data_IF_635567283084
#
_entry.id   IF_635567283084
#
_cell.length_a   1.000
_cell.length_b   1.000
_cell.length_c   1.000
_cell.angle_alpha   90.00
_cell.angle_beta   90.00
_cell.angle_gamma   90.00
#
_symmetry.space_group_name_H-M   'P 1'
#
loop_
_entity.id
_entity.type
_entity.pdbx_description
1 polymer ?
#
# COMPACT_ATOMS: atom_id res chain seq x y z
N UNK A 1 31.86 30.88 -44.07
CA UNK A 1 31.49 31.95 -43.97
C UNK A 1 31.04 32.35 -41.93
N UNK A 2 31.65 33.57 -41.54
CA UNK A 2 31.51 33.18 -39.91
C UNK A 2 31.10 34.75 -39.29
N UNK A 3 30.57 34.09 -38.18
CA UNK A 3 29.18 35.07 -37.91
C UNK A 3 29.54 35.66 -36.81
N UNK A 4 29.01 36.53 -35.76
CA UNK A 4 29.50 37.66 -34.26
C UNK A 4 28.36 36.41 -33.44
N UNK A 5 28.31 36.76 -32.22
CA UNK A 5 27.21 36.70 -31.48
C UNK A 5 26.06 36.66 -31.63
N UNK A 6 25.79 38.35 -31.65
CA UNK A 6 24.51 39.01 -32.57
C UNK A 6 24.12 38.05 -33.66
N UNK A 7 24.55 38.10 -34.78
CA UNK A 7 24.36 37.56 -35.87
C UNK A 7 23.82 36.01 -35.61
N UNK A 8 24.74 34.65 -35.05
CA UNK A 8 24.40 33.80 -34.74
C UNK A 8 22.70 33.67 -34.25
N UNK A 9 23.10 34.53 -33.36
CA UNK A 9 21.24 34.94 -32.64
C UNK A 9 20.39 35.18 -33.26
N UNK A 10 20.71 36.42 -34.39
CA UNK A 10 19.18 36.60 -35.29
C UNK A 10 19.00 35.50 -36.21
N UNK A 11 20.50 34.91 -36.66
CA UNK A 11 19.89 33.76 -37.01
C UNK A 11 19.12 32.60 -37.04
N UNK A 12 19.07 32.00 -35.51
CA UNK A 12 18.42 31.05 -35.51
C UNK A 12 17.30 32.01 -33.89
N UNK A 13 16.61 33.21 -35.02
CA UNK A 13 15.71 33.84 -34.25
C UNK A 13 15.55 33.69 -32.74
N UNK A 14 16.88 33.32 -32.30
CA UNK A 14 16.78 33.57 -30.63
C UNK A 14 17.93 34.94 -29.97
N UNK A 15 18.13 34.89 -28.64
CA UNK A 15 18.78 35.82 -27.90
C UNK A 15 20.16 35.64 -27.72
N UNK A 16 20.84 36.86 -27.37
CA UNK A 16 22.11 36.63 -27.34
C UNK A 16 22.45 36.11 -25.94
N UNK A 17 21.42 36.29 -24.55
CA UNK A 17 21.72 35.48 -23.63
C UNK A 17 21.24 34.37 -23.85
N UNK A 18 20.16 33.99 -24.32
CA UNK A 18 20.63 32.50 -24.75
C UNK A 18 21.77 31.90 -25.72
N UNK A 19 22.20 32.20 -26.18
CA UNK A 19 23.20 32.01 -26.92
C UNK A 19 24.89 31.91 -25.77
N UNK A 20 24.77 32.61 -25.15
CA UNK A 20 25.45 32.89 -23.72
C UNK A 20 25.45 31.37 -22.71
N UNK A 21 24.46 31.72 -22.38
CA UNK A 21 23.44 30.37 -21.69
C UNK A 21 24.03 29.02 -22.12
N UNK A 22 23.59 28.49 -23.68
CA UNK A 22 24.26 27.44 -23.99
C UNK A 22 25.65 27.08 -24.29
N UNK A 23 26.68 28.26 -24.28
CA UNK A 23 28.11 27.78 -23.88
C UNK A 23 28.06 27.99 -22.46
N UNK A 24 27.46 28.30 -21.33
CA UNK A 24 27.58 28.12 -20.06
C UNK A 24 27.27 27.14 -19.34
N UNK A 25 26.40 26.15 -20.38
CA UNK A 25 25.60 24.79 -19.93
C UNK A 25 26.93 23.82 -20.69
N UNK A 26 27.60 24.40 -21.61
CA UNK A 26 28.24 22.70 -22.69
C UNK A 26 27.50 22.80 -23.72
N UNK A 27 26.29 23.18 -23.73
CA UNK A 27 25.45 23.03 -25.16
C UNK A 27 25.76 23.28 -26.10
N UNK A 28 26.91 24.20 -26.44
CA UNK A 28 27.56 25.13 -27.80
C UNK A 28 29.08 25.02 -27.46
N UNK A 29 29.93 24.85 -28.23
CA UNK A 29 31.33 24.53 -28.16
C UNK A 29 31.56 26.37 -28.59
N UNK A 30 32.91 26.95 -27.52
CA UNK A 30 33.36 28.06 -27.91
C UNK A 30 33.77 28.17 -28.92
N UNK A 31 33.61 29.51 -30.15
CA UNK A 31 34.60 29.33 -30.99
C UNK A 31 35.45 30.13 -30.75
N UNK A 32 36.34 30.23 -32.28
CA UNK A 32 37.53 31.02 -32.45
C UNK A 32 37.41 32.28 -32.45
N UNK A 33 38.55 32.68 -31.54
CA UNK A 33 38.66 34.39 -31.96
C UNK A 33 39.30 34.63 -32.75
N UNK A 34 38.92 35.77 -33.50
CA UNK A 34 39.60 36.08 -34.74
C UNK A 34 40.70 37.26 -34.27
N UNK A 35 41.29 37.62 -34.81
CA UNK A 35 42.88 38.83 -34.90
C UNK A 35 42.44 40.38 -34.16
N UNK A 36 41.02 40.71 -34.11
CA UNK A 36 40.24 41.97 -33.53
C UNK A 36 39.96 41.14 -31.91
N UNK A 37 39.68 40.31 -31.29
CA UNK A 37 39.58 39.70 -30.13
C UNK A 37 38.05 38.87 -30.04
N UNK A 38 37.38 39.13 -31.14
CA UNK A 38 35.87 39.02 -31.44
C UNK A 38 35.97 36.95 -31.80
N UNK A 39 34.83 36.52 -31.35
CA UNK A 39 33.64 35.50 -31.43
C UNK A 39 33.92 35.35 -32.37
N UNK A 40 34.44 34.35 -33.60
CA UNK A 40 33.96 33.73 -34.72
C UNK A 40 33.08 32.58 -34.88
N UNK A 41 31.33 32.26 -35.21
CA UNK A 41 31.26 31.46 -35.28
C UNK A 41 31.00 30.88 -36.36
N UNK A 42 30.59 29.63 -36.60
CA UNK A 42 30.71 28.73 -38.56
C UNK A 42 29.36 27.96 -38.25
N UNK A 43 29.41 27.36 -39.34
CA UNK A 43 28.24 26.87 -39.31
C UNK A 43 27.78 25.67 -38.77
N UNK A 44 28.96 24.83 -38.24
CA UNK A 44 28.43 24.06 -36.99
C UNK A 44 27.94 24.47 -36.07
N UNK A 45 28.62 25.32 -35.32
CA UNK A 45 27.54 26.47 -34.65
C UNK A 45 26.28 26.54 -34.82
N UNK A 46 26.03 27.47 -36.03
CA UNK A 46 24.44 27.35 -36.20
C UNK A 46 23.75 26.11 -36.50
N UNK A 47 24.12 25.23 -36.50
CA UNK A 47 23.38 23.90 -36.55
C UNK A 47 23.21 23.30 -35.40
N UNK A 48 24.39 23.22 -34.79
CA UNK A 48 24.29 23.04 -33.07
C UNK A 48 22.91 23.89 -32.38
N UNK A 49 22.91 24.80 -32.42
CA UNK A 49 22.24 25.89 -31.79
C UNK A 49 20.77 25.87 -32.39
N UNK A 50 20.31 25.22 -34.01
CA UNK A 50 18.94 24.79 -34.36
C UNK A 50 18.83 24.02 -33.49
N UNK A 51 19.26 23.22 -33.42
CA UNK A 51 19.15 21.27 -32.97
C UNK A 51 18.40 21.60 -31.64
N UNK A 52 19.31 22.25 -30.68
CA UNK A 52 19.16 22.47 -29.44
C UNK A 52 17.57 23.21 -28.90
N UNK A 53 17.94 24.10 -30.34
CA UNK A 53 16.50 25.17 -29.97
C UNK A 53 15.22 24.15 -29.93
N UNK A 54 15.21 23.56 -31.29
CA UNK A 54 14.28 22.33 -31.85
C UNK A 54 14.19 21.40 -30.72
N UNK A 55 14.94 20.71 -29.81
CA UNK A 55 14.95 19.68 -29.10
C UNK A 55 14.24 20.78 -27.44
N UNK A 56 14.73 21.53 -27.19
CA UNK A 56 14.01 22.50 -26.20
C UNK A 56 12.85 22.55 -26.17
N UNK A 57 12.58 23.02 -27.69
CA UNK A 57 10.77 23.16 -27.89
C UNK A 57 9.77 22.02 -27.95
N UNK A 58 10.25 20.71 -27.86
CA UNK A 58 9.90 19.76 -27.74
C UNK A 58 9.48 19.25 -25.99
N UNK A 59 10.01 19.90 -25.35
CA UNK A 59 10.10 19.55 -23.90
C UNK A 59 11.57 18.83 -23.53
N UNK A 60 12.06 18.33 -24.55
CA UNK A 60 13.76 17.81 -24.13
C UNK A 60 14.62 18.55 -22.94
N UNK A 61 14.59 18.10 -22.19
CA UNK A 61 15.70 18.97 -20.85
C UNK A 61 17.16 18.96 -21.17
N UNK A 62 17.63 20.12 -21.05
CA UNK A 62 18.92 20.97 -21.59
C UNK A 62 19.91 19.64 -21.11
N UNK A 63 19.74 19.41 -19.69
CA UNK A 63 20.59 18.63 -19.67
C UNK A 63 20.81 17.00 -20.29
N UNK A 64 19.91 16.72 -20.78
CA UNK A 64 19.73 15.07 -21.59
C UNK A 64 20.12 15.46 -23.10
N UNK A 65 20.30 17.04 -23.40
CA UNK A 65 20.64 17.28 -24.91
C UNK A 65 21.95 18.01 -24.81
N UNK A 66 22.36 17.80 -23.73
CA UNK A 66 23.90 17.75 -23.95
C UNK A 66 25.01 16.89 -23.85
N UNK A 67 23.98 15.41 -23.27
CA UNK A 67 24.64 14.31 -23.38
C UNK A 67 23.96 13.49 -24.93
N UNK A 68 23.20 14.08 -25.48
CA UNK A 68 23.07 13.76 -26.94
C UNK A 68 24.62 13.83 -27.90
N UNK A 69 25.40 12.98 -28.12
CA UNK A 69 26.49 13.59 -29.44
C UNK A 69 25.22 13.23 -30.48
N UNK A 70 25.43 14.55 -31.20
CA UNK A 70 24.19 14.45 -32.72
C UNK A 70 24.87 13.57 -33.64
N UNK A 71 25.96 12.93 -33.59
CA UNK A 71 25.57 11.87 -35.11
C UNK A 71 24.17 11.06 -34.93
N UNK A 72 23.26 11.22 -35.89
CA UNK A 72 22.11 10.36 -36.47
C UNK A 72 21.33 10.12 -35.42
N UNK A 73 22.43 8.39 -35.41
CA UNK A 73 21.84 7.52 -34.36
C UNK A 73 21.67 7.73 -32.84
N UNK A 74 21.86 8.21 -32.05
CA UNK A 74 21.51 8.99 -30.80
C UNK A 74 20.55 9.53 -30.82
N UNK A 75 20.07 10.19 -31.70
CA UNK A 75 19.32 11.61 -31.92
C UNK A 75 17.77 10.37 -31.88
N UNK A 76 17.71 9.82 -32.73
CA UNK A 76 16.73 9.03 -33.37
C UNK A 76 15.61 7.87 -31.89
N UNK A 77 16.82 7.80 -31.40
CA UNK A 77 16.01 6.82 -30.15
C UNK A 77 16.29 7.66 -28.88
N UNK A 78 16.39 8.50 -28.75
CA UNK A 78 16.17 9.77 -27.88
C UNK A 78 14.56 10.38 -28.11
N UNK A 79 14.45 10.38 -29.39
CA UNK A 79 13.61 11.01 -29.65
C UNK A 79 12.29 10.12 -29.59
N UNK A 80 12.49 8.53 -29.79
CA UNK A 80 11.47 7.53 -29.50
C UNK A 80 11.61 6.94 -28.13
N UNK A 81 12.75 7.60 -27.61
CA UNK A 81 11.52 7.15 -26.07
C UNK A 81 10.69 8.22 -25.57
N UNK A 82 11.13 9.89 -25.77
CA UNK A 82 10.42 10.60 -25.38
C UNK A 82 9.19 10.39 -26.10
N UNK A 83 9.11 10.35 -26.95
CA UNK A 83 7.99 10.03 -27.50
C UNK A 83 6.80 8.88 -27.08
N UNK A 84 7.57 7.67 -26.76
CA UNK A 84 6.91 6.71 -25.92
C UNK A 84 6.47 7.13 -23.91
N UNK A 85 7.66 7.90 -23.81
CA UNK A 85 6.88 8.63 -22.56
C UNK A 85 6.12 9.51 -22.78
N UNK A 86 5.97 10.22 -23.66
CA UNK A 86 4.75 10.96 -23.56
C UNK A 86 3.54 10.47 -24.16
N UNK A 87 3.48 9.08 -25.01
CA UNK A 87 2.28 8.43 -25.20
C UNK A 87 1.76 7.43 -23.62
N UNK A 88 2.72 7.35 -22.60
CA UNK A 88 2.47 6.22 -21.69
C UNK A 88 1.55 7.62 -20.93
N UNK A 89 2.34 8.70 -20.65
CA UNK A 89 1.71 9.98 -19.96
C UNK A 89 -0.11 10.20 -20.65
N UNK A 90 -0.23 10.44 -21.77
CA UNK A 90 -1.43 10.68 -22.71
C UNK A 90 -2.60 9.09 -22.20
N UNK A 91 -2.12 7.96 -21.81
CA UNK A 91 -3.04 7.63 -21.46
C UNK A 91 -3.28 7.03 -19.93
N UNK A 92 -2.44 7.65 -19.16
CA UNK A 92 -2.73 7.49 -18.12
C UNK A 92 -3.73 8.67 -17.90
N UNK A 93 -3.36 10.04 -18.21
CA UNK A 93 -4.29 10.98 -18.34
C UNK A 93 -5.45 10.87 -19.35
N UNK A 94 -5.88 10.05 -19.54
CA UNK A 94 -7.13 9.57 -20.22
C UNK A 94 -7.69 8.38 -19.14
N UNK A 95 -7.02 7.46 -19.05
CA UNK A 95 -7.54 6.64 -18.09
C UNK A 95 -8.22 7.63 -16.97
N UNK A 96 -7.72 8.33 -16.03
CA UNK A 96 -7.95 9.19 -14.93
C UNK A 96 -9.33 10.07 -15.34
N UNK A 97 -9.03 10.38 -16.39
CA UNK A 97 -10.90 11.08 -17.20
C UNK A 97 -11.89 10.30 -17.52
N UNK A 98 -11.42 8.62 -17.84
CA UNK A 98 -13.06 7.69 -17.41
C UNK A 98 -13.04 7.65 -16.29
N UNK A 99 -12.05 7.53 -15.47
CA UNK A 99 -12.55 6.95 -13.66
C UNK A 99 -13.00 7.85 -13.14
N UNK A 100 -12.83 9.32 -13.44
CA UNK A 100 -13.70 10.58 -12.85
C UNK A 100 -14.83 11.24 -13.46
N UNK A 101 -15.11 10.46 -14.71
CA UNK A 101 -16.47 10.49 -15.89
C UNK A 101 -17.29 9.60 -14.79
N UNK A 102 -16.61 8.29 -14.71
CA UNK A 102 -17.53 6.90 -14.15
C UNK A 102 -17.89 7.32 -12.30
N UNK A 103 -16.60 8.10 -12.05
CA UNK A 103 -17.54 8.37 -10.51
C UNK A 103 -19.02 9.33 -10.39
N UNK A 104 -18.41 10.55 -11.48
CA UNK A 104 -19.72 11.59 -12.00
C UNK A 104 -20.79 11.27 -12.31
N UNK A 105 -20.71 10.02 -13.43
CA UNK A 105 -21.86 9.94 -14.27
C UNK A 105 -23.02 9.01 -13.07
N UNK A 106 -22.09 8.10 -12.25
CA UNK A 106 -22.37 6.93 -11.32
C UNK A 106 -23.11 7.65 -10.06
N UNK A 107 -22.98 8.66 -9.41
CA UNK A 107 -23.41 9.15 -8.25
C UNK A 107 -23.03 8.60 -7.53
N UNK A 108 -22.38 7.18 -7.07
CA UNK A 108 -21.56 6.63 -5.99
C UNK A 108 -20.81 7.80 -5.04
N UNK A 109 -21.48 7.87 -4.31
CA UNK A 109 -20.85 8.78 -3.19
C UNK A 109 -19.44 7.69 -3.17
N UNK A 110 -17.78 8.29 -3.09
CA UNK A 110 -16.26 7.74 -3.46
C UNK A 110 -16.45 6.98 -2.29
N UNK A 111 -17.27 6.84 -1.16
CA UNK A 111 -17.58 6.22 -0.19
C UNK A 111 -18.15 4.62 -0.11
N UNK A 112 -18.75 4.04 -1.36
CA UNK A 112 -19.29 3.14 -1.41
C UNK A 112 -18.82 2.29 -2.48
N UNK A 113 -18.73 1.03 -2.34
CA UNK A 113 -18.62 -0.27 -3.62
C UNK A 113 -19.74 0.11 -4.47
N UNK A 114 -19.07 -0.11 -6.25
CA UNK A 114 -19.84 -0.61 -7.34
C UNK A 114 -21.33 -1.49 -7.18
N UNK A 115 -22.16 -1.70 -7.52
CA UNK A 115 -23.62 -1.96 -7.37
C UNK A 115 -24.18 -1.38 -5.92
N UNK A 116 -24.47 -0.81 -4.79
CA UNK A 116 -23.95 -0.85 -3.94
C UNK A 116 -25.12 0.83 -3.92
N UNK A 117 -25.32 1.74 -4.93
CA UNK A 117 -25.64 2.58 -5.14
C UNK A 117 -27.39 2.99 -4.64
N UNK A 118 -28.16 1.26 -5.51
CA UNK A 118 -29.65 1.82 -4.28
C UNK A 118 -29.80 1.83 -3.29
N UNK A 119 -28.75 1.35 -2.23
CA UNK A 119 -29.10 1.48 -1.18
C UNK A 119 -28.03 2.68 -0.12
N UNK A 120 -27.04 2.66 -1.13
CA UNK A 120 -25.99 4.04 -0.39
C UNK A 120 -26.90 5.09 -0.21
N UNK A 121 -28.07 5.72 -0.25
CA UNK A 121 -28.70 6.71 0.22
C UNK A 121 -28.88 6.33 1.83
N UNK A 122 -29.73 5.22 2.40
CA UNK A 122 -30.44 4.87 3.73
C UNK A 122 -29.59 4.36 4.57
N UNK A 123 -28.14 3.84 3.93
CA UNK A 123 -26.96 3.99 4.91
C UNK A 123 -26.22 4.81 6.30
N UNK A 124 -26.19 4.53 6.99
CA UNK A 124 -24.89 5.58 7.80
C UNK A 124 -23.56 5.81 7.46
N UNK A 125 -23.03 6.77 7.64
CA UNK A 125 -21.79 6.72 7.88
C UNK A 125 -20.91 5.71 7.87
N UNK A 126 -21.04 4.87 9.44
CA UNK A 126 -20.22 3.52 9.51
C UNK A 126 -20.61 2.49 8.23
N UNK A 127 -22.02 2.02 8.22
CA UNK A 127 -21.99 1.40 7.16
C UNK A 127 -21.96 1.23 5.75
N UNK A 128 -21.65 2.66 5.27
CA UNK A 128 -20.68 2.90 4.05
C UNK A 128 -18.88 2.60 4.15
N UNK A 129 -18.83 2.72 5.21
CA UNK A 129 -17.37 2.52 5.48
C UNK A 129 -17.08 1.39 5.75
N UNK A 130 -18.03 0.57 6.08
CA UNK A 130 -17.98 -1.17 6.60
C UNK A 130 -18.23 -1.87 5.36
N UNK A 131 -18.82 -0.94 4.13
CA UNK A 131 -18.68 -1.82 2.92
C UNK A 131 -17.81 -1.76 2.33
N UNK A 132 -17.59 -0.73 2.47
CA UNK A 132 -15.78 -0.37 1.37
C UNK A 132 -14.71 -1.29 2.00
N UNK A 133 -15.14 -1.29 3.28
CA UNK A 133 -14.35 -2.56 4.02
C UNK A 133 -14.35 -4.10 3.16
N UNK A 134 -15.67 -4.08 3.30
CA UNK A 134 -16.18 -5.89 3.06
C UNK A 134 -15.86 -5.68 1.95
N UNK A 135 -16.18 -4.65 0.89
CA UNK A 135 -15.37 -4.85 -0.70
C UNK A 135 -14.17 -4.89 -1.01
N UNK A 136 -13.19 -4.98 -0.03
CA UNK A 136 -11.67 -4.73 0.09
C UNK A 136 -11.37 -6.44 0.37
N UNK A 137 -12.18 -6.88 1.02
CA UNK A 137 -12.05 -8.42 1.57
C UNK A 137 -12.52 -9.54 0.47
N UNK A 138 -13.80 -9.12 0.55
CA UNK A 138 -14.75 -9.90 0.19
C UNK A 138 -14.50 -10.40 -1.21
N UNK A 139 -15.42 -11.47 -2.04
CA UNK A 139 -14.74 -11.61 -3.02
C UNK A 139 -15.71 -11.48 -3.90
N UNK A 140 -15.98 -10.94 -5.31
CA UNK A 140 -17.21 -10.35 -5.99
C UNK A 140 -18.43 -11.38 -5.72
N UNK A 141 -18.58 -12.82 -5.69
CA UNK A 141 -19.99 -13.65 -5.20
C UNK A 141 -20.11 -13.16 -3.89
N UNK A 142 -19.22 -13.27 -3.01
CA UNK A 142 -19.82 -13.26 -1.66
C UNK A 142 -20.28 -11.62 -1.60
N UNK A 143 -19.61 -10.56 -1.87
CA UNK A 143 -20.32 -8.61 -2.08
C UNK A 143 -21.64 -8.84 -2.79
N UNK A 144 -22.26 -9.93 -3.75
CA UNK A 144 -23.32 -10.14 -4.74
C UNK A 144 -24.30 -10.61 -3.45
N UNK A 145 -23.95 -11.83 -2.44
CA UNK A 145 -24.64 -11.93 -1.74
C UNK A 145 -25.36 -11.11 -0.41
N UNK A 146 -24.16 -10.38 -0.05
CA UNK A 146 -24.17 -9.52 0.85
C UNK A 146 -25.41 -8.27 0.24
N UNK A 147 -25.18 -7.67 -0.86
CA UNK A 147 -25.50 -6.86 -1.89
C UNK A 147 -26.98 -7.01 -1.52
N UNK A 148 -27.63 -8.22 -1.94
CA UNK A 148 -28.78 -8.92 -1.81
C UNK A 148 -29.60 -8.79 -0.44
N UNK A 149 -28.64 -9.46 0.79
CA UNK A 149 -28.80 -9.04 2.27
C UNK A 149 -29.24 -7.82 2.40
N UNK A 150 -28.91 -6.45 2.16
CA UNK A 150 -29.18 -5.67 2.46
C UNK A 150 -30.37 -4.66 1.42
N UNK A 151 -30.71 -5.31 0.29
CA UNK A 151 -31.81 -4.74 -0.22
C UNK A 151 -33.49 -5.12 0.92
N UNK A 152 -33.28 -5.94 1.85
CA UNK A 152 -34.12 -6.34 2.53
C UNK A 152 -34.04 -5.73 3.84
N UNK A 153 -35.36 -4.66 3.97
CA UNK A 153 -34.52 -3.48 5.04
C UNK A 153 -34.99 -4.31 6.56
N UNK A 154 -33.90 -4.66 7.39
CA UNK A 154 -34.58 -5.35 8.89
C UNK A 154 -34.32 -4.11 10.02
N UNK A 155 -35.76 -3.80 10.74
CA UNK A 155 -35.67 -3.00 11.46
C UNK A 155 -34.85 -3.23 13.31
N UNK A 156 -34.70 -4.84 13.15
CA UNK A 156 -33.71 -5.24 14.25
C UNK A 156 -32.58 -3.87 14.00
N UNK A 157 -31.36 -4.24 12.88
CA UNK A 157 -30.28 -3.64 12.22
C UNK A 157 -30.25 -2.14 12.66
N UNK A 158 -31.48 -1.34 11.99
CA UNK A 158 -31.85 -0.13 12.76
C UNK A 158 -31.87 0.74 13.92
N UNK A 159 -32.22 -0.63 14.60
CA UNK A 159 -32.59 -0.17 16.19
C UNK A 159 -30.93 0.15 17.10
N UNK A 160 -30.42 -1.55 16.13
CA UNK A 160 -28.77 -1.61 16.43
C UNK A 160 -28.18 -0.11 16.27
N UNK A 161 -27.90 0.16 15.23
CA UNK A 161 -27.47 1.43 14.47
C UNK A 161 -27.71 2.89 15.45
N UNK A 162 -28.71 2.98 15.93
CA UNK A 162 -29.19 3.84 16.61
C UNK A 162 -29.03 3.86 18.14
N UNK A 163 -28.46 2.70 18.44
CA UNK A 163 -28.11 2.14 19.94
C UNK A 163 -27.47 3.23 20.65
N UNK A 164 -27.86 3.56 21.74
CA UNK A 164 -26.74 4.78 22.60
C UNK A 164 -25.83 3.89 23.62
N UNK A 165 -25.05 4.57 23.80
CA UNK A 165 -24.05 4.12 24.46
C UNK A 165 -24.60 3.08 26.23
N UNK A 166 -25.45 4.24 26.49
CA UNK A 166 -25.65 3.61 27.75
C UNK A 166 -26.84 3.23 28.35
N UNK A 167 -27.26 2.45 27.09
CA UNK A 167 -28.80 1.96 27.15
C UNK A 167 -28.52 0.54 27.94
N UNK A 168 -29.46 0.58 29.08
CA UNK A 168 -29.68 -0.40 30.34
C UNK A 168 -29.90 -1.95 29.46
N UNK A 169 -29.48 -2.68 29.98
CA UNK A 169 -29.45 -4.04 30.13
C UNK A 169 -30.50 -4.95 29.74
N UNK A 170 -31.74 -4.00 29.67
CA UNK A 170 -33.23 -4.75 29.84
C UNK A 170 -32.96 -4.44 27.84
N UNK A 171 -32.89 -3.59 28.28
CA UNK A 171 -33.02 -3.02 25.92
C UNK A 171 -31.94 -3.50 25.27
N UNK A 172 -30.63 -3.41 25.72
CA UNK A 172 -29.74 -4.55 25.04
C UNK A 172 -30.37 -6.07 24.78
N UNK A 173 -30.69 -6.80 26.05
CA UNK A 173 -31.11 -8.10 26.00
C UNK A 173 -32.64 -8.29 25.21
N UNK A 174 -33.27 -7.30 24.82
CA UNK A 174 -34.96 -7.04 24.03
C UNK A 174 -34.27 -6.89 22.47
N UNK A 175 -32.80 -6.26 22.26
CA UNK A 175 -32.17 -6.16 20.77
C UNK A 175 -31.11 -7.13 20.89
N UNK A 176 -30.62 -8.16 21.44
CA UNK A 176 -29.90 -9.39 21.31
C UNK A 176 -30.92 -10.47 20.38
N UNK A 177 -31.97 -10.34 21.54
CA UNK A 177 -32.95 -11.48 20.64
C UNK A 177 -33.50 -11.33 19.63
N UNK A 178 -33.71 -10.49 19.11
CA UNK A 178 -34.22 -9.70 17.43
C UNK A 178 -32.99 -9.89 16.80
N UNK A 179 -31.70 -9.34 17.04
CA UNK A 179 -30.87 -9.37 16.23
C UNK A 179 -30.47 -11.04 16.06
N UNK A 180 -30.65 -11.41 16.93
CA UNK A 180 -30.25 -13.31 16.76
C UNK A 180 -31.27 -13.73 15.32
N UNK A 181 -32.53 -13.27 16.01
CA UNK A 181 -33.45 -14.14 14.73
C UNK A 181 -33.15 -13.59 13.19
N UNK A 182 -32.74 -11.81 13.31
CA UNK A 182 -32.34 -11.66 12.14
C UNK A 182 -31.24 -12.29 11.39
N UNK A 183 -29.96 -12.60 11.80
CA UNK A 183 -28.97 -13.13 11.82
C UNK A 183 -29.51 -14.44 11.54
N UNK A 184 -30.02 -15.29 12.08
CA UNK A 184 -30.90 -17.17 11.48
C UNK A 184 -31.42 -16.42 10.06
N UNK A 185 -32.20 -15.82 9.82
CA UNK A 185 -32.65 -15.46 8.28
C UNK A 185 -31.89 -15.12 7.89
N UNK A 186 -30.96 -13.88 7.63
CA UNK A 186 -29.76 -13.57 7.45
C UNK A 186 -29.10 -14.94 6.80
N UNK A 187 -28.77 -15.73 7.75
CA UNK A 187 -27.71 -17.04 7.40
C UNK A 187 -28.78 -18.22 6.67
N UNK A 188 -30.06 -18.34 6.60
CA UNK A 188 -30.67 -19.61 6.11
C UNK A 188 -31.29 -19.38 4.52
N UNK A 189 -31.12 -17.31 4.52
CA UNK A 189 -31.10 -16.96 3.16
C UNK A 189 -30.09 -16.76 2.21
N UNK A 190 -28.80 -16.60 2.95
CA UNK A 190 -27.49 -16.28 2.32
C UNK A 190 -26.64 -17.35 3.11
N UNK A 191 -26.47 -18.44 3.21
CA UNK A 191 -25.60 -19.04 3.89
C UNK A 191 -23.97 -18.91 3.52
N UNK A 192 -23.68 -18.64 2.27
CA UNK A 192 -22.63 -17.99 1.50
C UNK A 192 -21.99 -17.20 2.69
N UNK A 193 -22.50 -16.07 3.13
CA UNK A 193 -21.31 -15.07 4.07
C UNK A 193 -21.55 -15.43 5.47
N UNK A 194 -21.63 -16.77 5.76
CA UNK A 194 -21.32 -17.33 7.15
C UNK A 194 -19.57 -17.74 7.04
N UNK A 195 -19.05 -18.36 5.86
CA UNK A 195 -17.33 -18.19 5.81
C UNK A 195 -17.08 -17.28 4.74
N UNK A 196 -17.54 -16.39 4.39
CA UNK A 196 -17.31 -14.92 3.51
C UNK A 196 -15.47 -14.64 3.87
N UNK A 197 -15.75 -14.46 4.95
CA UNK A 197 -14.24 -13.75 5.62
C UNK A 197 -13.33 -14.72 5.36
N UNK A 198 -13.30 -16.02 5.55
CA UNK A 198 -12.17 -17.53 5.90
C UNK A 198 -12.08 -17.65 4.31
N UNK A 199 -13.00 -17.72 3.28
CA UNK A 199 -12.72 -17.56 2.00
C UNK A 199 -12.03 -16.18 1.03
N UNK A 200 -11.66 -15.19 1.68
CA UNK A 200 -11.13 -14.06 1.34
C UNK A 200 -9.93 -14.42 0.65
N UNK A 201 -9.39 -14.03 -0.66
CA UNK A 201 -8.07 -13.77 -1.49
C UNK A 201 -7.47 -13.08 -0.67
N UNK A 202 -7.21 -12.44 0.21
CA UNK A 202 -6.59 -11.78 1.27
C UNK A 202 -5.89 -12.66 2.40
N UNK A 203 -6.46 -13.80 3.00
CA UNK A 203 -6.14 -14.69 3.92
C UNK A 203 -7.34 -14.66 5.05
N UNK A 204 -7.89 -15.52 5.25
CA UNK A 204 -9.13 -15.49 6.43
C UNK A 204 -8.46 -14.37 7.89
N UNK A 205 -7.21 -14.70 7.74
CA UNK A 205 -6.59 -14.07 9.53
C UNK A 205 -6.32 -12.45 9.50
N UNK A 206 -6.11 -12.39 7.90
CA UNK A 206 -6.55 -10.70 7.60
C UNK A 206 -7.49 -10.26 7.68
N UNK A 207 -8.45 -10.79 6.39
CA UNK A 207 -10.08 -10.51 6.77
C UNK A 207 -11.11 -10.26 7.99
N UNK A 208 -10.96 -11.27 9.24
CA UNK A 208 -11.17 -11.47 10.09
C UNK A 208 -10.54 -9.99 11.06
N UNK A 209 -9.48 -10.06 10.69
CA UNK A 209 -8.66 -8.82 11.70
C UNK A 209 -8.77 -7.44 10.90
N UNK A 210 -9.02 -7.36 9.84
CA UNK A 210 -9.35 -6.19 9.25
C UNK A 210 -11.31 -6.02 9.86
N UNK A 211 -11.89 -6.73 9.99
CA UNK A 211 -13.00 -6.73 10.61
C UNK A 211 -13.50 -5.95 11.95
N UNK A 212 -12.42 -7.01 12.63
CA UNK A 212 -12.60 -7.04 14.18
C UNK A 212 -12.09 -4.77 14.23
N UNK A 213 -11.19 -4.57 13.34
CA UNK A 213 -11.05 -3.24 13.71
C UNK A 213 -11.87 -2.30 13.33
N UNK A 214 -12.54 -2.61 12.32
CA UNK A 214 -14.02 -1.69 11.81
C UNK A 214 -14.64 -1.75 12.51
N UNK A 215 -14.83 -3.16 13.49
CA UNK A 215 -16.37 -3.15 14.71
C UNK A 215 -16.10 -1.66 15.46
N UNK A 216 -14.68 -2.16 16.36
CA UNK A 216 -14.38 -1.19 17.00
C UNK A 216 -14.26 0.31 16.66
N UNK A 217 -13.73 0.47 15.35
CA UNK A 217 -13.99 2.26 15.40
C UNK A 217 -14.89 2.73 14.95
N UNK A 218 -15.92 1.69 14.59
CA UNK A 218 -17.06 2.64 14.05
C UNK A 218 -18.51 2.61 15.20
N UNK A 219 -18.50 1.19 15.92
CA UNK A 219 -19.34 0.42 16.89
C UNK A 219 -19.19 1.28 18.27
N UNK A 220 -20.24 1.31 19.38
CA UNK A 220 -19.69 2.14 20.54
C UNK A 220 -19.86 0.66 21.05
N UNK A 221 -19.09 0.66 22.48
CA UNK A 221 -19.03 -0.90 23.43
C UNK A 221 -20.00 -1.36 23.47
N UNK A 222 -21.30 -0.55 23.66
CA UNK A 222 -22.58 -1.22 23.84
C UNK A 222 -23.64 -1.93 22.68
N UNK A 223 -22.73 -1.18 21.14
CA UNK A 223 -23.79 -2.14 20.42
C UNK A 223 -22.59 -3.01 20.20
N UNK A 224 -20.71 -3.04 20.57
CA UNK A 224 -19.80 -4.00 20.73
C UNK A 224 -20.70 -5.24 21.45
N UNK A 225 -20.87 -4.97 22.34
CA UNK A 225 -21.30 -6.49 23.52
C UNK A 225 -22.85 -6.73 22.66
N UNK A 226 -23.65 -6.11 22.10
CA UNK A 226 -24.79 -6.81 21.38
C UNK A 226 -24.09 -8.05 20.28
N UNK A 227 -23.01 -7.57 19.57
CA UNK A 227 -22.67 -8.41 18.37
C UNK A 227 -22.23 -9.57 19.24
N UNK A 228 -21.01 -9.33 20.47
CA UNK A 228 -20.58 -10.60 20.65
C UNK A 228 -22.00 -11.07 21.51
N UNK A 229 -22.64 -10.86 21.85
CA UNK A 229 -24.05 -11.55 22.91
C UNK A 229 -24.70 -12.72 21.20
N UNK A 230 -24.39 -12.01 20.34
CA UNK A 230 -25.36 -12.36 19.36
C UNK A 230 -24.52 -13.59 18.39
N UNK A 231 -22.71 -13.51 17.84
CA UNK A 231 -21.84 -14.33 17.65
C UNK A 231 -21.67 -15.43 18.96
N UNK A 232 -21.51 -15.09 20.42
CA UNK A 232 -21.66 -16.70 20.88
C UNK A 232 -22.75 -17.43 21.29
N UNK A 233 -24.29 -16.74 20.70
CA UNK A 233 -25.50 -17.92 21.14
C UNK A 233 -25.37 -18.60 19.44
N UNK A 234 -24.78 -18.14 18.29
CA UNK A 234 -24.24 -19.10 17.65
C UNK A 234 -23.08 -20.33 17.61
N UNK A 235 -22.15 -19.64 18.46
CA UNK A 235 -21.12 -20.63 19.06
C UNK A 235 -21.53 -21.69 19.60
N UNK A 236 -22.47 -21.28 20.50
CA UNK A 236 -23.02 -22.14 21.41
C UNK A 236 -23.79 -23.37 20.57
N UNK A 237 -24.74 -23.14 19.73
CA UNK A 237 -25.27 -24.05 18.56
C UNK A 237 -24.43 -24.54 17.71
N UNK A 238 -23.28 -24.16 17.50
CA UNK A 238 -22.38 -25.33 16.61
C UNK A 238 -21.75 -25.99 17.81
N UNK A 239 -21.41 -26.34 18.60
CA UNK A 239 -20.79 -26.91 19.94
C UNK A 239 -21.65 -28.11 20.25
N UNK A 240 -23.19 -28.37 20.23
CA UNK A 240 -24.04 -29.44 20.35
C UNK A 240 -24.33 -30.15 19.23
N UNK A 241 -23.50 -31.58 19.31
CA UNK A 241 -23.21 -32.36 18.74
C UNK A 241 -24.63 -32.76 18.19
N UNK A 242 -25.10 -32.54 17.05
CA UNK A 242 -25.61 -32.78 16.24
C UNK A 242 -25.87 -34.66 15.86
N UNK A 243 -26.23 -35.38 16.74
CA UNK A 243 -26.54 -37.15 16.45
C UNK A 243 -27.23 -37.68 15.18
N UNK A 244 -26.09 -38.16 14.48
CA UNK A 244 -27.04 -39.18 13.37
C UNK A 244 -26.79 -38.23 12.25
N UNK A 245 -26.98 -38.87 10.74
CA UNK A 245 -26.57 -39.92 10.46
C UNK A 245 -25.75 -39.75 9.60
N UNK A 246 -24.44 -41.02 9.38
CA UNK A 246 -24.11 -41.48 7.89
C UNK A 246 -24.69 -41.19 6.65
N UNK A 247 -24.22 -41.42 5.95
CA UNK A 247 -24.21 -41.77 4.44
C UNK A 247 -23.19 -41.27 3.41
N UNK A 248 -22.34 -42.12 3.37
CA UNK A 248 -21.18 -41.76 2.04
C UNK A 248 -21.77 -42.40 0.83
N UNK A 249 -21.30 -41.66 -0.40
CA UNK A 249 -21.46 -42.02 -1.21
C UNK A 249 -20.36 -41.92 -2.44
N UNK A 250 -19.84 -42.66 -2.99
CA UNK A 250 -18.55 -42.58 -4.12
C UNK A 250 -19.24 -41.97 -5.40
N UNK A 251 -18.53 -41.25 -6.13
CA UNK A 251 -18.62 -41.77 -7.61
C UNK A 251 -16.99 -40.91 -7.75
N UNK A 252 -16.48 -41.92 -8.53
CA UNK A 252 -15.51 -41.50 -9.74
C UNK A 252 -15.79 -41.33 -11.07
N UNK A 253 -15.13 -40.61 -11.86
CA UNK A 253 -15.68 -39.98 -13.21
C UNK A 253 -15.11 -39.01 -13.91
N UNK A 254 -13.74 -39.36 -14.35
CA UNK A 254 -13.12 -38.35 -15.79
C UNK A 254 -12.88 -37.51 -15.90
N UNK A 255 -11.62 -36.89 -16.56
CA UNK A 255 -10.82 -36.11 -16.87
C UNK A 255 -11.70 -35.70 -18.36
N UNK A 256 -11.32 -34.81 -18.66
CA UNK A 256 -11.27 -33.75 -19.88
C UNK A 256 -10.14 -32.33 -19.94
N UNK A 257 -8.96 -32.47 -20.73
CA UNK A 257 -8.01 -31.38 -20.40
C UNK A 257 -8.59 -30.23 -21.35
N UNK A 258 -8.05 -29.20 -20.87
CA UNK A 258 -7.87 -28.43 -22.45
C UNK A 258 -8.37 -26.54 -21.68
N UNK A 259 -7.54 -25.96 -20.98
CA UNK A 259 -7.76 -24.21 -21.46
C UNK A 259 -6.72 -23.79 -20.91
N UNK A 260 -5.57 -23.36 -21.19
CA UNK A 260 -4.50 -22.76 -21.00
C UNK A 260 -5.04 -21.28 -20.82
N UNK A 261 -5.51 -20.67 -19.75
CA UNK A 261 -5.65 -18.94 -19.43
C UNK A 261 -4.66 -18.42 -19.08
N UNK A 262 -4.17 -17.61 -19.52
CA UNK A 262 -3.04 -16.50 -19.29
C UNK A 262 -3.46 -15.36 -18.39
N UNK A 263 -3.02 -15.61 -16.91
CA UNK A 263 -2.86 -14.53 -16.18
C UNK A 263 -2.79 -13.03 -16.99
N UNK A 264 -3.51 -12.09 -16.53
CA UNK A 264 -3.78 -11.06 -16.74
C UNK A 264 -2.55 -10.33 -15.95
N UNK A 265 -1.40 -9.57 -16.90
CA UNK A 265 0.00 -8.90 -16.61
C UNK A 265 -0.66 -7.41 -16.06
N UNK A 266 -0.18 -7.00 -14.81
CA UNK A 266 -0.07 -6.05 -13.52
C UNK A 266 0.97 -4.95 -13.99
N UNK A 267 0.60 -3.92 -14.73
CA UNK A 267 1.56 -2.55 -15.17
C UNK A 267 1.55 -2.45 -13.53
N UNK A 268 2.64 -1.43 -13.81
CA UNK A 268 3.28 -1.34 -12.30
C UNK A 268 2.53 -0.10 -11.63
N UNK A 269 1.91 0.23 -10.95
CA UNK A 269 1.64 1.29 -9.69
C UNK A 269 3.05 1.99 -9.19
N UNK A 270 2.57 3.53 -8.72
CA UNK A 270 3.48 4.18 -7.97
C UNK A 270 4.11 2.96 -7.38
N UNK A 271 5.67 2.42 -6.92
CA UNK A 271 6.76 1.84 -6.31
C UNK A 271 5.90 2.07 -5.04
N UNK A 272 5.24 1.48 -3.91
CA UNK A 272 4.51 1.67 -3.02
C UNK A 272 5.86 1.60 -1.79
N UNK A 273 5.66 2.78 -1.17
CA UNK A 273 6.87 3.15 -0.55
C UNK A 273 7.84 2.21 0.47
N UNK A 274 8.84 2.15 0.38
CA UNK A 274 9.61 1.04 1.02
C UNK A 274 9.56 1.07 2.74
N UNK A 275 9.36 0.32 3.13
CA UNK A 275 9.62 0.43 5.20
C UNK A 275 10.39 -0.58 5.51
N UNK A 276 11.16 0.23 6.23
CA UNK A 276 12.40 -0.69 6.56
C UNK A 276 11.98 -1.01 8.32
N UNK A 277 12.36 -2.15 8.60
CA UNK A 277 12.47 -2.26 10.26
C UNK A 277 13.86 -3.05 10.80
N UNK A 278 13.82 -3.10 12.15
CA UNK A 278 15.07 -3.95 12.79
C UNK A 278 14.78 -4.61 13.52
N UNK A 279 15.35 -6.00 12.75
CA UNK A 279 15.61 -7.25 14.60
C UNK A 279 16.89 -6.56 14.97
N UNK A 280 16.16 -6.09 16.23
CA UNK A 280 17.03 -6.00 17.25
C UNK A 280 17.56 -6.78 17.89
N UNK A 281 18.53 -7.52 17.99
CA UNK A 281 19.68 -8.49 18.70
C UNK A 281 20.26 -8.45 19.56
N UNK A 282 20.20 -9.30 20.52
CA UNK A 282 21.25 -9.29 21.40
C UNK A 282 23.02 -9.14 21.10
N UNK A 283 23.03 -10.00 19.52
CA UNK A 283 24.39 -10.33 19.19
C UNK A 283 24.06 -10.79 17.28
N UNK A 284 24.57 -10.29 16.83
CA UNK A 284 24.41 -10.84 15.26
C UNK A 284 24.84 -12.08 14.70
N UNK A 285 25.87 -12.70 15.67
CA UNK A 285 26.43 -14.15 15.01
C UNK A 285 25.70 -15.29 14.66
N UNK A 286 24.83 -14.78 15.88
CA UNK A 286 23.63 -15.82 17.08
C UNK A 286 22.78 -15.24 17.95
N UNK A 287 21.74 -14.74 17.15
CA UNK A 287 20.84 -13.82 17.93
C UNK A 287 20.26 -14.98 18.51
N UNK A 288 20.12 -14.32 20.45
CA UNK A 288 19.09 -14.84 21.07
C UNK A 288 17.74 -14.38 21.66
N UNK A 289 17.91 -13.11 21.57
CA UNK A 289 16.56 -11.90 21.67
C UNK A 289 16.65 -11.35 20.70
N UNK A 290 15.19 -11.37 20.76
CA UNK A 290 15.32 -9.65 19.93
C UNK A 290 14.01 -8.89 20.69
N UNK A 291 14.16 -7.47 19.85
CA UNK A 291 13.42 -6.21 20.50
C UNK A 291 12.12 -6.31 19.61
N UNK A 292 11.02 -5.83 20.66
CA UNK A 292 9.76 -5.44 20.08
C UNK A 292 9.56 -4.13 21.11
N UNK A 293 8.63 -3.05 20.33
CA UNK A 293 8.64 -1.69 20.93
C UNK A 293 7.14 -2.02 21.17
N UNK A 294 6.28 -1.36 21.90
CA UNK A 294 4.73 -1.47 22.12
C UNK A 294 4.36 -0.03 21.82
N UNK A 295 3.04 0.17 21.29
CA UNK A 295 2.92 1.47 20.11
C UNK A 295 1.82 1.72 21.45
N UNK A 296 2.24 3.48 21.85
CA UNK A 296 1.71 4.37 22.94
C UNK A 296 0.38 4.86 22.47
N UNK A 297 0.10 5.38 21.64
CA UNK A 297 -0.83 5.71 20.65
C UNK A 297 -1.33 5.28 19.55
N UNK A 298 -2.24 5.91 19.13
CA UNK A 298 -2.98 5.33 17.69
C UNK A 298 -3.97 4.47 17.97
N UNK A 299 -4.86 3.74 16.78
CA UNK A 299 -5.99 2.78 17.05
C UNK A 299 -5.37 1.37 17.26
N UNK A 300 -4.02 1.13 17.23
CA UNK A 300 -3.20 0.25 17.76
C UNK A 300 -2.53 -0.08 18.93
N UNK A 301 -2.66 1.24 19.84
CA UNK A 301 -1.85 1.25 21.05
C UNK A 301 -2.25 0.61 21.66
N UNK A 302 -0.96 -0.48 22.59
CA UNK A 302 -0.81 -1.47 23.27
C UNK A 302 -0.28 -2.79 22.00
N UNK A 303 -0.04 -2.77 21.30
CA UNK A 303 0.07 -3.02 20.21
C UNK A 303 1.29 -3.37 20.01
N UNK A 304 2.32 -4.49 19.86
CA UNK A 304 3.96 -4.81 19.55
C UNK A 304 3.87 -4.56 18.25
N UNK A 305 4.90 -3.91 18.07
CA UNK A 305 5.73 -3.95 16.41
C UNK A 305 7.69 -3.92 16.59
N UNK A 306 8.34 -4.55 15.52
CA UNK A 306 9.20 -4.20 15.04
C UNK A 306 9.61 -2.79 14.65
N UNK A 307 11.02 -2.28 15.43
CA UNK A 307 11.15 -0.81 15.12
C UNK A 307 11.22 -0.52 13.72
N UNK A 308 10.72 0.93 13.18
CA UNK A 308 11.11 0.81 12.15
C UNK A 308 10.84 2.19 11.16
N UNK A 309 10.47 2.29 10.16
CA UNK A 309 9.76 3.07 9.43
C UNK A 309 9.99 3.19 7.93
N UNK A 310 9.31 4.48 7.16
CA UNK A 310 9.23 4.81 6.12
C UNK A 310 10.30 4.98 5.20
N UNK A 311 11.17 4.89 3.99
CA UNK A 311 12.38 5.11 3.55
C UNK A 311 11.99 6.36 2.70
N UNK A 312 12.46 7.63 3.35
CA UNK A 312 11.87 9.10 2.34
C UNK A 312 12.66 9.01 0.59
N UNK A 313 12.43 9.75 0.12
CA UNK A 313 12.55 9.51 -1.74
C UNK A 313 14.25 10.26 -1.47
N UNK A 314 15.00 9.31 -2.17
CA UNK A 314 16.54 9.35 -2.29
C UNK A 314 17.23 8.78 -1.19
N UNK A 315 16.49 8.59 -0.16
CA UNK A 315 17.17 8.37 0.94
C UNK A 315 17.25 6.67 0.82
N UNK A 316 19.17 5.85 1.39
CA UNK A 316 19.16 4.75 1.06
C UNK A 316 18.49 4.33 2.47
N UNK A 317 17.90 2.98 2.18
CA UNK A 317 17.28 1.99 3.33
C UNK A 317 17.98 1.95 4.30
N UNK A 318 19.65 1.35 4.37
CA UNK A 318 20.13 1.58 5.74
C UNK A 318 19.93 2.79 6.30
N UNK A 319 20.22 3.65 6.01
CA UNK A 319 20.54 5.11 6.29
C UNK A 319 18.89 5.38 6.75
N UNK A 320 17.56 5.29 6.38
CA UNK A 320 16.31 5.20 6.78
C UNK A 320 16.08 4.11 8.34
N UNK A 321 16.53 3.24 7.86
CA UNK A 321 17.03 2.52 8.98
C UNK A 321 17.74 2.76 9.94
N UNK A 322 18.55 3.47 9.88
CA UNK A 322 19.44 4.28 11.38
C UNK A 322 18.90 5.26 11.76
N UNK A 323 18.37 5.84 10.81
CA UNK A 323 17.82 7.23 11.17
C UNK A 323 16.37 7.03 12.20
N UNK A 324 15.30 6.45 11.59
CA UNK A 324 14.59 5.97 12.31
C UNK A 324 14.39 5.22 13.95
N UNK A 325 15.64 4.58 14.09
CA UNK A 325 16.22 3.94 15.25
C UNK A 325 16.74 5.05 16.33
N UNK A 326 17.30 6.26 15.75
CA UNK A 326 17.13 7.27 16.31
C UNK A 326 16.30 8.06 17.02
N UNK A 327 15.16 8.03 15.77
CA UNK A 327 13.88 9.16 16.10
C UNK A 327 13.10 7.98 17.31
N UNK A 328 13.19 7.00 16.67
CA UNK A 328 11.74 5.96 17.80
C UNK A 328 12.84 5.32 19.45
N UNK A 329 13.80 5.08 19.10
CA UNK A 329 14.62 4.31 20.43
C UNK A 329 15.92 5.03 20.89
N UNK A 330 16.01 6.54 20.34
CA UNK A 330 17.30 7.05 20.81
C UNK A 330 18.90 6.32 20.34
N UNK A 331 18.73 5.83 19.55
CA UNK A 331 20.10 4.92 19.26
C UNK A 331 20.83 5.03 17.72
N UNK A 332 21.85 5.70 18.61
CA UNK A 332 22.50 6.87 17.50
C UNK A 332 23.82 5.95 16.95
N UNK A 333 24.63 5.11 17.81
CA UNK A 333 25.36 4.38 17.44
C UNK A 333 24.87 2.52 17.42
N UNK A 334 24.60 1.99 16.11
CA UNK A 334 24.11 1.27 15.88
C UNK A 334 25.03 0.11 14.69
N UNK A 335 24.69 -1.02 14.70
CA UNK A 335 25.76 -1.95 13.78
C UNK A 335 24.26 -2.67 13.02
N UNK A 336 24.68 -2.28 11.34
CA UNK A 336 23.81 -2.97 10.97
C UNK A 336 24.49 -4.17 10.53
N UNK A 337 23.79 -5.29 10.47
CA UNK A 337 24.18 -6.66 9.62
C UNK A 337 23.16 -7.08 8.76
N UNK A 338 23.74 -8.15 8.05
CA UNK A 338 23.08 -8.84 7.19
C UNK A 338 21.25 -8.78 6.95
N UNK A 339 20.56 -8.67 6.01
CA UNK A 339 18.91 -8.57 5.56
C UNK A 339 18.49 -9.67 5.90
N UNK A 340 17.36 -9.38 6.54
CA UNK A 340 16.75 -11.16 6.79
C UNK A 340 16.03 -11.29 5.60
N UNK A 341 16.42 -12.68 5.40
CA UNK A 341 15.52 -13.40 3.83
C UNK A 341 14.23 -12.83 3.84
N UNK A 342 13.72 -12.04 3.36
CA UNK A 342 12.09 -12.17 2.49
C UNK A 342 11.89 -12.41 1.08
N UNK A 343 10.45 -12.64 0.95
CA UNK A 343 9.87 -12.99 -0.43
C UNK A 343 9.28 -12.07 -0.89
N UNK A 344 10.27 -12.18 -2.29
CA UNK A 344 9.98 -10.72 -3.69
C UNK A 344 10.47 -9.62 -3.30
N UNK A 345 11.64 -9.52 -2.62
CA UNK A 345 12.34 -7.92 -1.99
C UNK A 345 11.78 -7.33 -0.72
N UNK A 346 10.63 -7.85 -0.15
CA UNK A 346 10.29 -7.40 1.29
C UNK A 346 9.33 -8.25 1.88
N UNK A 347 8.53 -8.37 2.66
CA UNK A 347 6.95 -9.32 3.67
C UNK A 347 5.91 -7.12 3.18
N UNK A 348 5.44 -8.10 2.69
CA UNK A 348 4.35 -7.81 2.11
C UNK A 348 3.32 -6.75 3.31
N UNK A 349 2.87 -5.41 3.11
CA UNK A 349 2.18 -4.54 4.19
C UNK A 349 0.79 -4.52 3.63
N UNK A 350 -0.30 -4.87 4.64
CA UNK A 350 -1.44 -4.15 4.27
C UNK A 350 -2.03 -3.07 3.11
N UNK A 351 -1.01 -1.76 3.02
CA UNK A 351 -0.93 -0.72 2.53
C UNK A 351 -0.11 -1.03 1.23
N UNK A 352 -0.18 -2.48 0.77
CA UNK A 352 1.05 -2.42 -0.76
C UNK A 352 2.09 -2.11 -0.33
N UNK A 353 2.63 -1.52 0.43
CA UNK A 353 4.19 -1.69 0.79
C UNK A 353 5.03 -3.07 1.13
N UNK A 354 6.38 -2.58 1.15
CA UNK A 354 6.81 -3.71 1.80
C UNK A 354 8.09 -3.44 2.19
N UNK A 355 7.99 -3.86 4.03
CA UNK A 355 8.92 -4.29 4.47
C UNK A 355 10.06 -4.80 4.49
N UNK A 356 11.11 -4.21 4.74
CA UNK A 356 12.59 -5.39 4.26
C UNK A 356 13.38 -4.79 6.19
N UNK A 357 14.31 -6.18 7.08
CA UNK A 357 14.59 -6.02 7.79
C UNK A 357 15.98 -6.87 7.89
N UNK A 358 16.60 -5.69 8.53
CA UNK A 358 18.08 -5.68 8.82
C UNK A 358 18.42 -6.55 10.16
N UNK A 359 19.15 -7.49 10.80
CA UNK A 359 19.79 -7.35 11.93
C UNK A 359 20.39 -6.46 12.38
N UNK A 360 20.34 -6.02 14.22
CA UNK A 360 20.69 -5.06 14.20
C UNK A 360 21.08 -5.31 15.67
N UNK A 361 22.73 -4.61 16.17
CA UNK A 361 23.22 -4.37 17.51
C UNK A 361 23.63 -3.33 18.00
N UNK A 362 23.34 -3.01 19.11
CA UNK A 362 23.53 -1.42 19.76
C UNK A 362 24.24 -2.07 21.16
N UNK A 363 25.44 -1.10 21.43
CA UNK A 363 25.64 -1.32 23.01
C UNK A 363 24.81 0.15 23.66
N UNK A 364 24.26 0.45 23.19
CA UNK A 364 23.24 1.29 23.90
C UNK A 364 22.35 1.57 24.42
N UNK A 365 21.65 1.78 25.45
CA UNK A 365 20.36 1.00 26.91
C UNK A 365 19.20 1.78 25.61
N UNK A 366 18.59 0.25 25.41
CA UNK A 366 17.51 0.74 24.64
C UNK A 366 16.09 1.00 25.84
N UNK A 367 15.64 2.58 25.27
CA UNK A 367 14.29 2.94 25.55
C UNK A 367 13.28 3.28 24.96
N UNK A 368 12.37 3.45 25.66
CA UNK A 368 10.76 3.43 24.56
C UNK A 368 10.84 4.97 24.48
N UNK A 369 10.73 5.36 22.79
CA UNK A 369 10.70 6.89 22.44
C UNK A 369 9.35 7.38 22.69
N UNK A 370 9.05 8.59 21.32
CA UNK A 370 7.61 9.24 21.90
C UNK A 370 6.40 8.60 21.46
N UNK A 371 6.93 7.11 19.89
CA UNK A 371 5.78 6.28 20.16
C UNK A 371 5.64 5.29 20.36
N UNK A 372 6.31 4.79 21.55
CA UNK A 372 6.16 3.87 22.45
C UNK A 372 6.38 3.74 23.75
N UNK A 373 5.18 2.71 24.57
CA UNK A 373 5.41 3.64 26.02
C UNK A 373 6.04 2.19 26.39
N UNK A 374 6.59 0.73 25.83
CA UNK A 374 7.06 -0.15 26.55
C UNK A 374 8.33 -0.73 25.05
N UNK A 375 9.15 -1.21 25.83
CA UNK A 375 10.50 -2.31 24.60
C UNK A 375 10.42 -3.43 25.62
N UNK A 376 10.71 -4.64 24.77
CA UNK A 376 10.85 -5.99 25.38
C UNK A 376 11.94 -6.70 24.82
N UNK A 377 12.56 -7.25 25.09
CA UNK A 377 13.48 -8.18 24.96
C UNK A 377 12.97 -9.56 24.49
N UNK A 378 12.63 -10.42 23.85
CA UNK A 378 11.49 -11.26 23.26
C UNK A 378 12.79 -12.60 23.10
N UNK A 379 12.33 -14.35 23.79
CA UNK A 379 12.73 -15.03 22.57
C UNK A 379 12.42 -15.95 21.59
N UNK A 380 13.29 -16.98 21.09
CA UNK A 380 12.31 -17.73 20.20
C UNK A 380 11.31 -18.44 20.79
N UNK A 381 11.14 -18.56 21.79
CA UNK A 381 10.06 -19.44 22.36
C UNK A 381 9.62 -18.36 23.10
N UNK A 382 9.41 -17.41 23.25
CA UNK A 382 8.27 -16.37 23.78
C UNK A 382 8.00 -15.11 22.61
N UNK A 383 8.72 -15.50 22.14
CA UNK A 383 8.20 -14.27 20.91
C UNK A 383 6.85 -13.90 20.23
N UNK A 384 5.81 -14.56 20.17
CA UNK A 384 4.87 -15.05 19.77
C UNK A 384 3.66 -15.17 21.26
N UNK A 385 4.08 -14.34 22.25
CA UNK A 385 3.46 -14.02 23.39
C UNK A 385 3.09 -12.37 23.88
N UNK A 386 3.30 -11.63 22.20
CA UNK A 386 2.66 -10.20 22.53
C UNK A 386 2.24 -10.35 21.30
N UNK A 387 0.91 -9.06 21.63
CA UNK A 387 -0.07 -8.86 20.36
C UNK A 387 0.83 -8.06 19.20
N UNK A 388 1.35 -8.83 18.23
CA UNK A 388 2.36 -8.31 17.15
C UNK A 388 1.09 -7.22 16.09
N UNK A 389 1.27 -6.38 15.78
CA UNK A 389 1.09 -5.61 14.34
C UNK A 389 1.01 -6.26 13.20
N UNK A 390 -0.34 -6.56 12.81
CA UNK A 390 -0.06 -7.66 11.64
C UNK A 390 0.49 -7.86 10.54
N UNK A 391 1.43 -6.97 10.25
CA UNK A 391 2.54 -6.42 9.10
C UNK A 391 3.99 -7.11 9.80
N UNK A 392 3.89 -7.28 10.98
CA UNK A 392 4.99 -7.75 11.83
C UNK A 392 5.27 -9.41 12.33
N UNK A 393 3.73 -9.89 12.20
CA UNK A 393 3.44 -11.46 12.85
C UNK A 393 4.29 -12.62 11.19
N UNK A 394 4.22 -12.36 10.09
CA UNK A 394 4.98 -13.31 9.72
C UNK A 394 6.57 -13.25 9.96
N UNK A 395 7.59 -11.95 10.36
CA UNK A 395 8.62 -11.82 10.70
C UNK A 395 8.72 -12.06 11.76
N UNK A 396 7.86 -12.13 13.23
CA UNK A 396 7.92 -13.02 14.33
C UNK A 396 7.82 -14.32 14.50
N UNK A 397 6.86 -15.21 13.21
CA UNK A 397 6.75 -16.20 13.40
C UNK A 397 8.25 -16.90 12.43
N UNK A 398 8.61 -16.24 11.88
CA UNK A 398 10.01 -17.08 10.70
C UNK A 398 11.33 -16.81 11.78
N UNK A 399 10.85 -15.91 13.10
CA UNK A 399 12.05 -15.59 14.65
C UNK A 399 11.62 -17.26 15.15
N UNK A 400 10.21 -17.37 15.10
CA UNK A 400 10.14 -18.43 16.32
C UNK A 400 10.74 -19.81 15.26
N UNK A 401 10.38 -20.05 14.02
CA UNK A 401 10.95 -20.97 13.55
C UNK A 401 12.08 -21.69 13.42
N UNK A 402 12.89 -20.49 13.69
CA UNK A 402 14.38 -21.50 13.73
C UNK A 402 15.45 -20.37 13.26
N UNK A 403 14.98 -18.71 13.03
CA UNK A 403 16.08 -17.63 12.62
C UNK A 403 16.86 -16.84 13.99
N UNK A 404 16.05 -17.92 14.66
CA UNK A 404 17.36 -17.04 15.78
C UNK A 404 17.98 -18.59 16.41
N UNK A 405 18.00 -19.89 15.85
CA UNK A 405 18.33 -21.12 16.33
C UNK A 405 19.04 -22.12 15.19
N UNK A 406 19.31 -21.11 14.09
CA UNK A 406 20.43 -21.90 13.35
C UNK A 406 21.96 -21.19 12.68
#
# INVERSE_FOLDING_TARGET
>A
MVWSTRQLADLAHTTVPTVRHYHKVGLLDLPERGSNGYKHYGVPHLVRLLQVLRLSDLGMPLARIAELDLPGADLDEAIELLDAELAAATERMVRVREELAAVRDHGSPVDVPNGFAPVARELSDAQRAMLMMFAAVLDEADLEQLRQAMLVPDPAVEEFEELPEDADDATVDLLVGRMIASARRTRESHPALLDATARSPQGATSAQLAMARALVEFYNPTQIRVLEQVDAAFRDEAEEPASGEDVAEDVEGSVAEGATEVAPAVTPRDTPPLVVGAALADRLERPTTVLAARRRRGALAGWWEFPGGKVEPGEAPVDALVRELDEELGLREVTVGDELPAPDGGWPLPNGSALRVWWVVTAEEVRPGPDHDEVRWLRPDTVLDVEWLPGDVPLAQRLADGLLGG
#
